data_IF_011432253025
#
_entry.id   IF_011432253025
#
_cell.length_a   1.000
_cell.length_b   1.000
_cell.length_c   1.000
_cell.angle_alpha   90.00
_cell.angle_beta   90.00
_cell.angle_gamma   90.00
#
_symmetry.space_group_name_H-M   'P 1'
#
loop_
_entity.id
_entity.type
_entity.pdbx_description
1 polymer ?
#
# COMPACT_ATOMS: atom_id res chain seq x y z
N UNK A 1 -26.26 -8.30 12.02
CA UNK A 1 -26.66 -7.12 11.49
C UNK A 1 -25.28 -6.71 10.47
N UNK A 2 -26.14 -6.48 8.95
CA UNK A 2 -24.83 -5.78 7.87
C UNK A 2 -24.14 -4.98 8.47
N UNK A 3 -22.99 -5.39 8.04
CA UNK A 3 -21.65 -4.40 8.45
C UNK A 3 -21.78 -2.70 7.81
N UNK A 4 -22.99 -2.86 7.00
CA UNK A 4 -23.25 -1.25 6.74
C UNK A 4 -24.43 -0.87 7.33
N UNK A 5 -24.57 -1.57 7.79
CA UNK A 5 -26.12 -0.80 8.72
C UNK A 5 -25.44 -0.29 10.08
N UNK A 6 -24.30 -1.62 10.37
CA UNK A 6 -23.51 -1.30 12.23
C UNK A 6 -23.17 0.14 11.88
N UNK A 7 -22.43 0.54 10.55
CA UNK A 7 -21.47 1.87 10.17
C UNK A 7 -22.26 2.73 9.79
N UNK A 8 -23.61 2.71 9.25
CA UNK A 8 -24.92 3.66 9.83
C UNK A 8 -25.15 4.06 11.02
N UNK A 9 -25.17 3.03 11.21
CA UNK A 9 -25.59 3.07 13.01
C UNK A 9 -25.08 3.87 14.14
N UNK A 10 -23.63 3.68 13.98
CA UNK A 10 -22.52 4.05 14.77
C UNK A 10 -22.48 5.74 13.87
N UNK A 11 -22.45 6.25 12.78
CA UNK A 11 -22.44 7.28 12.45
C UNK A 11 -23.77 8.35 13.05
N UNK A 12 -24.74 7.62 13.23
CA UNK A 12 -25.95 8.17 13.08
C UNK A 12 -25.97 8.62 14.98
N UNK A 13 -24.85 7.67 15.90
CA UNK A 13 -24.96 7.67 17.20
C UNK A 13 -24.06 8.36 17.64
N UNK A 14 -22.72 8.35 17.37
CA UNK A 14 -21.55 8.83 17.45
C UNK A 14 -21.03 10.08 17.02
N UNK A 15 -21.42 10.26 15.78
CA UNK A 15 -21.11 11.33 15.25
C UNK A 15 -21.94 12.40 14.50
N UNK A 16 -23.20 12.27 14.87
CA UNK A 16 -24.42 12.80 14.08
C UNK A 16 -24.60 14.33 13.58
N UNK A 17 -23.64 14.90 14.30
CA UNK A 17 -22.88 16.27 13.59
C UNK A 17 -21.92 16.48 12.67
N UNK A 18 -21.16 15.34 12.12
CA UNK A 18 -20.34 15.26 11.21
C UNK A 18 -20.83 15.70 9.27
N UNK A 19 -20.30 16.25 9.05
CA UNK A 19 -20.27 16.84 7.68
C UNK A 19 -20.72 15.66 6.37
N UNK A 20 -19.65 14.83 6.67
CA UNK A 20 -19.92 13.76 5.85
C UNK A 20 -19.16 12.07 6.20
N UNK A 21 -19.39 11.40 6.01
CA UNK A 21 -18.87 10.04 6.11
C UNK A 21 -18.99 8.68 5.06
N UNK A 22 -17.97 7.83 5.12
CA UNK A 22 -18.00 6.46 4.31
C UNK A 22 -17.48 5.49 5.63
N UNK A 23 -17.48 4.34 4.88
CA UNK A 23 -17.48 3.08 5.03
C UNK A 23 -16.61 2.38 3.84
N UNK A 24 -15.35 1.91 4.17
CA UNK A 24 -14.41 1.71 3.32
C UNK A 24 -13.71 0.49 3.94
N UNK A 25 -12.34 -0.05 3.15
CA UNK A 25 -11.86 -1.31 3.92
C UNK A 25 -12.05 -2.58 3.15
N UNK A 26 -11.74 -3.66 3.32
CA UNK A 26 -12.27 -4.85 2.82
C UNK A 26 -13.85 -4.98 2.84
N UNK A 27 -14.69 -4.83 3.65
CA UNK A 27 -16.24 -4.97 3.76
C UNK A 27 -16.53 -4.25 2.33
N UNK A 28 -16.30 -2.99 1.80
CA UNK A 28 -16.45 -2.51 0.94
C UNK A 28 -16.33 -3.47 -0.35
N UNK A 29 -14.91 -3.81 -0.62
CA UNK A 29 -14.11 -4.60 -1.65
C UNK A 29 -14.97 -6.31 -1.63
N UNK A 30 -15.36 -6.61 -1.15
CA UNK A 30 -16.29 -8.24 -0.81
C UNK A 30 -15.31 -8.98 -0.40
N UNK A 31 -13.81 -8.46 0.12
CA UNK A 31 -12.90 -8.77 0.57
C UNK A 31 -13.10 -9.17 2.08
N UNK A 32 -14.15 -9.22 2.70
CA UNK A 32 -13.97 -9.49 4.13
C UNK A 32 -13.78 -10.85 4.81
N UNK A 33 -12.76 -10.78 5.51
CA UNK A 33 -12.61 -12.03 6.55
C UNK A 33 -13.68 -12.03 7.74
N UNK A 34 -13.79 -13.32 8.95
CA UNK A 34 -14.55 -13.17 10.22
C UNK A 34 -13.54 -12.17 11.21
N UNK A 35 -12.07 -11.68 10.88
CA UNK A 35 -11.51 -10.84 11.69
C UNK A 35 -11.08 -9.45 10.80
N UNK A 36 -12.09 -9.15 9.68
CA UNK A 36 -12.34 -7.60 9.31
C UNK A 36 -12.79 -6.57 10.18
N UNK A 37 -12.04 -5.53 10.20
CA UNK A 37 -12.87 -4.22 10.70
C UNK A 37 -13.51 -3.39 9.92
N UNK A 38 -14.34 -2.37 10.44
CA UNK A 38 -14.90 -1.88 9.89
C UNK A 38 -13.97 -0.42 9.68
N UNK A 39 -13.40 0.11 8.63
CA UNK A 39 -12.82 1.20 8.20
C UNK A 39 -13.92 2.45 7.68
N UNK A 40 -13.91 3.09 8.47
CA UNK A 40 -14.83 4.55 8.59
C UNK A 40 -13.71 5.74 8.68
N UNK A 41 -14.45 6.41 7.31
CA UNK A 41 -13.31 7.81 7.36
C UNK A 41 -14.60 8.94 7.65
N UNK A 42 -14.23 9.91 8.56
CA UNK A 42 -15.33 10.75 8.92
C UNK A 42 -14.73 12.59 8.44
N UNK A 43 -15.43 13.57 7.69
CA UNK A 43 -14.84 14.79 7.65
C UNK A 43 -15.93 15.39 8.31
N UNK A 44 -15.11 16.07 9.49
CA UNK A 44 -15.73 17.11 10.44
C UNK A 44 -15.12 18.37 9.87
N UNK A 45 -15.69 19.64 9.74
CA UNK A 45 -15.17 20.68 9.56
C UNK A 45 -14.79 21.64 10.97
N UNK A 46 -15.58 21.19 11.74
CA UNK A 46 -15.32 21.35 13.04
C UNK A 46 -14.18 21.05 14.08
N UNK A 47 -14.06 19.80 13.35
CA UNK A 47 -12.23 18.59 14.08
C UNK A 47 -11.12 20.14 13.49
N UNK A 48 -10.82 20.28 15.12
CA UNK A 48 -9.27 20.81 15.04
C UNK A 48 -8.18 20.51 14.46
N UNK A 49 -7.91 18.94 14.84
CA UNK A 49 -6.65 18.00 14.23
C UNK A 49 -7.65 16.71 14.18
N UNK A 50 -6.83 15.89 12.76
CA UNK A 50 -7.35 14.94 12.36
C UNK A 50 -6.81 14.03 13.91
N UNK A 51 -7.27 12.73 13.67
CA UNK A 51 -7.25 11.76 14.71
C UNK A 51 -7.49 10.28 13.96
N UNK A 52 -7.00 9.11 14.97
CA UNK A 52 -7.59 7.50 14.33
C UNK A 52 -7.81 7.06 15.19
N UNK A 53 -8.78 6.39 15.70
CA UNK A 53 -9.48 5.72 16.75
C UNK A 53 -9.78 4.57 16.79
N UNK A 54 -9.15 3.31 17.06
CA UNK A 54 -9.74 1.84 17.21
C UNK A 54 -10.60 1.57 18.44
N UNK A 55 -11.78 1.36 18.13
CA UNK A 55 -12.68 0.79 19.27
C UNK A 55 -13.30 -0.29 19.11
N UNK A 56 -14.47 -0.63 19.54
CA UNK A 56 -15.40 -2.08 19.56
C UNK A 56 -16.76 -1.39 19.63
N UNK A 57 -17.78 -1.36 18.68
CA UNK A 57 -19.19 -0.82 18.55
C UNK A 57 -20.39 -2.33 17.84
N UNK A 58 -20.97 -2.61 19.25
CA UNK A 58 -21.78 -3.48 18.64
C UNK A 58 -21.05 -5.25 18.31
N UNK A 59 -19.84 -5.52 19.03
CA UNK A 59 -19.54 -6.68 18.44
C UNK A 59 -17.95 -6.32 17.14
N UNK A 60 -18.20 -5.38 16.57
CA UNK A 60 -17.45 -5.01 15.23
C UNK A 60 -16.29 -4.42 15.88
N UNK A 61 -14.91 -4.58 15.48
CA UNK A 61 -13.89 -3.76 15.25
C UNK A 61 -13.82 -2.72 14.28
N UNK A 62 -14.11 -1.34 14.76
CA UNK A 62 -14.05 -0.12 14.14
C UNK A 62 -12.80 0.72 13.89
N UNK A 63 -12.14 1.11 13.07
CA UNK A 63 -10.84 1.84 12.89
C UNK A 63 -11.87 2.93 12.29
N UNK A 64 -11.22 4.44 12.76
CA UNK A 64 -11.65 5.42 12.82
C UNK A 64 -10.73 6.45 11.55
N UNK A 65 -11.01 7.17 11.21
CA UNK A 65 -10.17 8.16 10.31
C UNK A 65 -10.68 9.46 10.19
N UNK A 66 -10.46 10.25 11.24
CA UNK A 66 -11.47 11.33 11.07
C UNK A 66 -10.65 13.20 10.91
N UNK A 67 -10.96 13.25 9.81
CA UNK A 67 -10.31 14.72 9.30
C UNK A 67 -11.09 15.93 9.64
N UNK A 68 -10.69 16.98 9.42
CA UNK A 68 -11.76 18.18 8.69
C UNK A 68 -11.84 18.50 7.34
N UNK A 69 -11.87 19.23 6.83
CA UNK A 69 -11.56 19.29 5.10
C UNK A 69 -10.32 20.23 4.39
N UNK A 70 -9.60 20.52 5.38
CA UNK A 70 -8.22 20.47 5.15
C UNK A 70 -7.30 19.61 5.12
N UNK A 71 -7.03 19.32 6.48
CA UNK A 71 -6.44 18.34 7.05
C UNK A 71 -6.03 17.07 5.83
N UNK A 72 -7.77 16.25 5.68
CA UNK A 72 -7.18 14.91 4.82
C UNK A 72 -6.69 15.03 3.05
N UNK A 73 -6.34 16.23 3.29
CA UNK A 73 -5.57 16.58 1.95
C UNK A 73 -3.79 16.74 2.02
N UNK A 74 -3.53 16.71 3.49
CA UNK A 74 -2.08 16.58 3.97
C UNK A 74 -1.70 14.77 3.83
N UNK A 75 -2.59 14.26 4.25
CA UNK A 75 -2.79 12.92 4.31
C UNK A 75 -2.90 12.44 2.89
N UNK A 76 -3.65 12.96 1.43
CA UNK A 76 -3.50 12.31 0.55
C UNK A 76 -2.20 13.28 0.00
N UNK A 77 -1.41 14.16 -0.11
CA UNK A 77 0.00 14.31 -0.11
C UNK A 77 0.59 13.76 0.10
N UNK A 78 0.76 13.18 1.63
CA UNK A 78 1.74 12.20 1.80
C UNK A 78 2.03 10.72 1.62
N UNK A 79 0.55 10.36 1.44
CA UNK A 79 0.32 9.06 0.97
C UNK A 79 0.85 9.12 -0.88
N UNK A 80 0.72 10.30 -1.44
CA UNK A 80 1.53 10.25 -3.16
C UNK A 80 2.93 10.32 -2.97
N UNK A 81 3.26 10.60 -2.17
CA UNK A 81 4.70 11.39 -1.81
C UNK A 81 5.22 9.96 -1.59
N UNK A 82 5.14 8.95 -1.15
CA UNK A 82 5.45 7.60 -0.31
C UNK A 82 5.05 6.45 -1.11
N UNK A 83 3.66 6.77 -2.22
CA UNK A 83 3.47 6.29 -3.40
C UNK A 83 2.46 4.79 -2.73
N UNK A 84 1.86 5.54 -1.40
CA UNK A 84 1.24 4.02 -1.12
C UNK A 84 -0.09 4.83 -0.35
N UNK A 85 -1.02 5.04 -1.64
CA UNK A 85 -2.27 5.88 -1.44
C UNK A 85 -3.80 5.46 -0.63
N UNK A 86 -3.14 5.09 0.57
CA UNK A 86 -4.18 4.79 1.76
C UNK A 86 -5.31 5.48 1.71
N UNK A 87 -5.50 6.32 2.23
CA UNK A 87 -6.74 7.08 2.56
C UNK A 87 -7.22 8.11 1.17
N UNK A 88 -6.56 8.29 0.19
CA UNK A 88 -7.23 8.48 -1.65
C UNK A 88 -7.92 6.95 -1.98
N UNK A 89 -7.22 5.65 -1.99
CA UNK A 89 -8.08 4.73 -2.02
C UNK A 89 -9.48 4.50 -1.26
N UNK A 90 -9.40 4.28 0.44
CA UNK A 90 -10.81 4.30 0.64
C UNK A 90 -11.54 5.30 0.77
N UNK A 91 -11.33 6.65 0.53
CA UNK A 91 -12.20 7.44 -0.13
C UNK A 91 -12.96 7.20 -1.38
N UNK A 92 -11.81 7.26 -2.66
CA UNK A 92 -12.45 6.29 -4.31
C UNK A 92 -13.52 5.84 -3.69
N UNK A 93 -12.65 4.08 -3.50
CA UNK A 93 -13.68 3.14 -3.16
C UNK A 93 -14.72 3.00 -1.89
N UNK A 94 -14.82 3.66 -0.98
CA UNK A 94 -16.15 3.53 -0.17
C UNK A 94 -17.26 3.65 -0.17
N UNK A 95 -17.86 3.38 0.62
CA UNK A 95 -19.69 3.63 0.50
C UNK A 95 -19.77 4.97 0.99
N UNK A 96 -20.67 5.77 1.12
CA UNK A 96 -21.04 6.89 1.52
C UNK A 96 -22.20 6.81 2.49
N UNK A 97 -22.19 6.68 3.94
CA UNK A 97 -22.62 6.65 4.97
C UNK A 97 -23.71 8.02 5.08
N UNK A 98 -23.34 9.28 4.94
CA UNK A 98 -23.79 10.27 5.12
C UNK A 98 -23.10 11.27 4.22
N UNK A 99 -23.96 12.81 4.15
CA UNK A 99 -23.03 13.96 3.98
C UNK A 99 -22.61 13.58 2.38
N UNK A 100 -23.30 13.18 1.34
CA UNK A 100 -23.28 12.90 -0.06
C UNK A 100 -22.63 13.86 -1.01
N UNK A 101 -23.07 15.27 -0.17
CA UNK A 101 -22.79 16.82 -1.44
C UNK A 101 -21.47 16.81 -0.95
N UNK A 102 -20.68 16.86 0.81
CA UNK A 102 -19.29 16.95 1.18
C UNK A 102 -18.47 15.82 0.09
N UNK A 103 -18.91 14.60 0.26
CA UNK A 103 -18.36 13.16 0.17
C UNK A 103 -17.94 12.91 -1.09
N UNK A 104 -19.02 13.68 -2.78
CA UNK A 104 -18.52 13.07 -3.75
C UNK A 104 -17.96 14.12 -4.19
N UNK A 105 -17.23 15.43 -3.91
CA UNK A 105 -16.25 16.06 -4.30
C UNK A 105 -14.83 15.77 -4.11
N UNK A 106 -14.59 15.35 -2.87
CA UNK A 106 -13.47 14.45 -1.92
C UNK A 106 -13.12 13.38 -2.66
N UNK A 107 -14.42 12.56 -3.15
CA UNK A 107 -14.42 11.05 -3.97
C UNK A 107 -13.84 10.94 -5.57
N UNK A 108 -13.91 11.79 -6.03
CA UNK A 108 -13.78 12.98 -7.53
C UNK A 108 -11.65 12.99 -7.27
N UNK A 109 -11.73 13.88 -5.79
CA UNK A 109 -10.18 14.20 -6.39
C UNK A 109 -9.18 12.98 -5.96
N UNK A 110 -9.54 12.16 -5.19
CA UNK A 110 -9.16 10.79 -4.89
C UNK A 110 -9.02 9.87 -5.84
N UNK A 111 -10.27 9.92 -7.01
CA UNK A 111 -10.02 9.10 -8.08
C UNK A 111 -9.06 9.53 -9.13
N UNK A 112 -9.12 11.24 -9.13
CA UNK A 112 -8.23 11.97 -10.10
C UNK A 112 -6.78 11.54 -9.57
N UNK A 113 -6.91 11.59 -8.52
CA UNK A 113 -5.11 11.53 -7.60
C UNK A 113 -4.70 9.67 -8.05
N UNK A 114 -5.13 9.04 -8.16
CA UNK A 114 -4.93 7.34 -8.03
C UNK A 114 -5.15 7.21 -9.76
N UNK A 115 -6.01 8.02 -10.19
CA UNK A 115 -5.76 7.88 -12.32
C UNK A 115 -4.00 7.95 -12.28
N UNK A 116 -3.82 9.12 -11.77
CA UNK A 116 -2.25 9.80 -11.92
C UNK A 116 -1.14 9.36 -11.92
N UNK A 117 -1.21 8.50 -10.77
CA UNK A 117 -0.11 7.31 -10.58
C UNK A 117 0.99 8.32 -9.64
N UNK A 118 2.00 7.79 -8.78
CA UNK A 118 2.79 8.32 -7.96
C UNK A 118 3.90 9.27 -8.83
N UNK A 119 4.80 9.99 -8.34
CA UNK A 119 5.91 11.10 -9.10
C UNK A 119 7.02 9.54 -9.40
N UNK A 120 7.20 9.58 -10.85
CA UNK A 120 8.59 9.12 -11.26
C UNK A 120 9.40 9.25 -10.30
N UNK A 121 10.37 8.12 -10.36
CA UNK A 121 11.59 8.17 -9.29
C UNK A 121 12.95 9.08 -10.82
N UNK A 122 13.70 9.51 -9.97
CA UNK A 122 14.95 10.00 -10.58
C UNK A 122 15.91 9.12 -11.27
N UNK A 123 16.87 9.28 -12.16
CA UNK A 123 17.73 8.39 -12.06
C UNK A 123 18.86 7.78 -10.80
N UNK A 124 18.87 9.15 -9.96
CA UNK A 124 19.30 8.80 -8.96
C UNK A 124 18.73 7.85 -7.74
N UNK A 125 17.33 7.88 -7.95
CA UNK A 125 16.05 7.70 -7.30
C UNK A 125 16.36 5.69 -7.55
N UNK A 126 16.74 5.26 -8.95
CA UNK A 126 16.14 4.07 -9.53
C UNK A 126 17.92 3.31 -9.54
N UNK A 127 19.07 4.25 -9.29
CA UNK A 127 20.50 3.48 -9.19
C UNK A 127 20.80 3.37 -7.69
N UNK A 128 19.99 4.28 -6.88
CA UNK A 128 20.00 3.67 -5.37
C UNK A 128 19.25 2.43 -5.06
N UNK A 129 18.31 2.24 -5.60
CA UNK A 129 17.17 0.86 -5.13
C UNK A 129 17.73 0.01 -5.78
N UNK A 130 18.68 -0.09 -7.40
CA UNK A 130 19.15 -1.20 -8.09
C UNK A 130 20.58 -1.24 -7.09
N UNK A 131 21.01 -0.84 -6.53
CA UNK A 131 22.32 -0.98 -5.76
C UNK A 131 21.45 -1.84 -4.40
N UNK A 132 20.43 -1.26 -3.76
CA UNK A 132 20.40 -1.79 -2.65
C UNK A 132 19.38 -3.65 -2.63
N UNK A 133 19.09 -3.64 -4.26
CA UNK A 133 18.80 -4.79 -4.42
C UNK A 133 19.58 -5.69 -5.03
N UNK A 134 20.53 -5.21 -4.59
CA UNK A 134 21.64 -6.23 -5.85
C UNK A 134 22.70 -6.61 -4.19
N UNK A 135 22.79 -5.42 -3.39
CA UNK A 135 23.30 -5.93 -1.95
C UNK A 135 22.58 -7.08 -1.43
N UNK A 136 21.37 -7.11 -1.03
CA UNK A 136 20.37 -7.61 -0.71
C UNK A 136 20.58 -8.98 -1.23
N UNK A 137 20.48 -8.93 -2.97
CA UNK A 137 20.54 -10.52 -3.16
C UNK A 137 21.62 -11.36 -3.54
N UNK A 138 23.05 -10.39 -2.90
CA UNK A 138 24.31 -11.14 -3.11
C UNK A 138 24.19 -11.18 -1.87
N UNK A 139 23.71 -10.76 -0.66
CA UNK A 139 23.82 -11.21 0.93
C UNK A 139 23.17 -12.80 0.74
N UNK A 140 21.98 -12.55 -0.03
CA UNK A 140 20.83 -13.76 -0.42
C UNK A 140 21.57 -15.35 -1.10
N UNK A 141 22.16 -14.74 -1.78
CA UNK A 141 22.93 -15.73 -2.77
C UNK A 141 24.20 -16.34 -1.62
N UNK A 142 25.13 -15.66 -0.69
CA UNK A 142 25.92 -15.93 0.04
C UNK A 142 25.80 -16.54 1.58
N UNK A 143 24.63 -16.34 2.04
CA UNK A 143 23.46 -16.84 3.72
C UNK A 143 23.59 -18.48 2.77
N UNK A 144 24.41 -19.23 4.24
CA UNK A 144 24.04 -20.74 4.24
C UNK A 144 23.11 -20.75 5.47
N UNK A 145 22.38 -19.63 6.48
CA UNK A 145 22.05 -19.71 7.87
C UNK A 145 20.59 -19.85 7.06
N UNK A 146 19.68 -20.82 7.46
CA UNK A 146 18.27 -20.73 7.23
C UNK A 146 17.60 -19.49 7.67
N UNK A 147 17.69 -19.69 9.08
CA UNK A 147 17.31 -18.09 9.48
C UNK A 147 17.39 -17.37 8.52
N UNK A 148 18.61 -16.34 8.98
CA UNK A 148 19.16 -15.23 7.60
C UNK A 148 17.98 -15.05 6.10
N UNK A 149 18.33 -16.41 5.41
CA UNK A 149 17.61 -16.23 4.47
C UNK A 149 16.70 -16.03 4.54
N UNK A 150 15.41 -16.39 5.11
CA UNK A 150 13.64 -16.38 5.31
C UNK A 150 13.98 -14.70 5.32
N UNK A 151 14.48 -14.02 6.37
CA UNK A 151 14.49 -12.34 6.27
C UNK A 151 14.95 -11.70 5.22
N UNK A 152 16.24 -12.10 4.79
CA UNK A 152 16.72 -11.74 3.26
C UNK A 152 15.53 -11.78 1.98
N UNK A 153 15.36 -12.36 2.31
CA UNK A 153 14.15 -13.15 1.10
C UNK A 153 13.07 -11.91 1.25
N UNK A 154 12.85 -12.03 2.36
CA UNK A 154 10.99 -10.88 3.12
C UNK A 154 12.01 -9.22 2.77
N UNK A 155 13.11 -9.44 3.06
CA UNK A 155 13.54 -8.09 2.38
C UNK A 155 13.88 -7.89 0.93
N UNK A 156 14.02 -8.69 0.32
CA UNK A 156 14.44 -8.43 -1.09
C UNK A 156 12.95 -8.68 -2.12
N UNK A 157 11.81 -9.62 -1.07
CA UNK A 157 10.50 -9.56 -2.09
C UNK A 157 10.14 -7.88 -2.03
N UNK A 158 10.12 -7.45 -0.79
CA UNK A 158 9.61 -5.58 -0.25
C UNK A 158 10.11 -5.23 -1.42
N UNK A 159 11.45 -4.67 -1.18
CA UNK A 159 12.06 -3.57 -2.30
C UNK A 159 12.19 -4.28 -3.69
N UNK A 160 12.16 -5.62 -4.29
CA UNK A 160 11.87 -6.00 -5.87
C UNK A 160 10.67 -5.21 -6.11
N UNK A 161 9.65 -5.38 -5.36
CA UNK A 161 7.70 -5.65 -5.33
C UNK A 161 7.77 -3.63 -5.85
N UNK A 162 8.29 -3.08 -4.82
CA UNK A 162 8.32 -1.53 -4.77
C UNK A 162 9.44 -1.21 -6.22
N UNK A 163 10.52 -1.58 -6.34
CA UNK A 163 10.98 -0.92 -7.15
C UNK A 163 10.65 -1.26 -9.42
N UNK A 164 9.65 -2.82 -9.33
CA UNK A 164 8.76 -3.10 -10.56
C UNK A 164 7.54 -2.21 -10.39
N UNK A 165 6.95 -1.91 -9.53
CA UNK A 165 5.84 -1.04 -9.50
C UNK A 165 6.26 0.62 -9.94
N UNK A 166 6.85 1.06 -8.83
CA UNK A 166 7.72 2.46 -8.98
C UNK A 166 8.36 3.27 -10.46
N UNK A 167 9.34 1.79 -10.88
CA UNK A 167 9.62 1.92 -12.06
C UNK A 167 8.45 2.16 -13.52
N UNK A 168 7.28 1.86 -12.77
CA UNK A 168 6.31 1.32 -14.33
C UNK A 168 5.07 2.84 -13.44
N UNK A 169 5.53 3.51 -13.31
CA UNK A 169 4.37 4.52 -12.22
C UNK A 169 3.26 4.24 -11.90
N UNK A 170 3.82 2.93 -10.83
CA UNK A 170 2.16 2.12 -10.44
C UNK A 170 2.75 2.53 -8.49
N UNK A 171 1.17 2.90 -8.30
CA UNK A 171 0.98 2.65 -6.44
C UNK A 171 1.35 1.41 -6.12
N UNK A 172 2.03 1.36 -4.76
CA UNK A 172 2.65 0.27 -3.91
C UNK A 172 1.86 0.43 -3.11
N UNK A 173 1.93 -1.11 -1.94
CA UNK A 173 1.38 -1.77 -1.43
C UNK A 173 2.51 -2.13 -0.44
N UNK A 174 1.81 -2.41 0.85
CA UNK A 174 2.61 -3.26 2.24
C UNK A 174 1.45 -4.47 2.61
N UNK A 175 2.19 -5.48 2.87
CA UNK A 175 1.49 -6.81 3.65
C UNK A 175 0.65 -7.43 2.42
N UNK A 176 -0.65 -7.21 2.80
CA UNK A 176 -1.30 -8.02 1.46
C UNK A 176 -1.64 -7.05 0.37
N UNK A 177 -1.65 -5.75 0.62
CA UNK A 177 -1.37 -4.80 -0.58
C UNK A 177 -0.09 -5.30 -1.72
N UNK A 178 0.96 -5.75 -1.39
CA UNK A 178 2.22 -5.92 -2.03
C UNK A 178 1.83 -6.81 -2.82
N UNK A 179 0.92 -7.60 -2.96
CA UNK A 179 0.55 -9.02 -4.11
C UNK A 179 -0.57 -8.00 -4.82
N UNK A 180 -1.19 -7.10 -4.26
CA UNK A 180 -2.44 -6.62 -5.25
C UNK A 180 -1.67 -6.02 -5.56
N UNK A 181 -1.15 -5.25 -5.43
CA UNK A 181 -0.72 -3.53 -6.29
C UNK A 181 -0.02 -4.78 -7.42
N UNK A 182 1.14 -5.50 -7.70
CA UNK A 182 1.50 -6.57 -8.55
C UNK A 182 0.36 -6.81 -9.37
N UNK A 183 -0.69 -7.24 -8.77
CA UNK A 183 -1.93 -8.20 -9.67
C UNK A 183 -2.37 -6.67 -10.14
N UNK A 184 -2.80 -5.65 -10.13
CA UNK A 184 -3.27 -4.81 -10.25
C UNK A 184 -2.68 -4.47 -11.96
N UNK A 185 -1.13 -3.68 -11.67
CA UNK A 185 -0.12 -3.52 -12.98
C UNK A 185 -0.15 -4.80 -13.73
N UNK A 186 0.48 -6.51 -13.21
CA UNK A 186 0.49 -6.98 -14.23
C UNK A 186 -0.22 -8.41 -13.34
N UNK A 187 -0.61 -9.08 -13.84
CA UNK A 187 -1.41 -10.35 -13.00
C UNK A 187 -0.31 -11.65 -13.24
N UNK A 188 0.32 -11.59 -14.67
CA UNK A 188 1.54 -12.66 -14.40
C UNK A 188 2.54 -12.71 -14.42
N UNK A 189 3.00 -11.37 -13.74
CA UNK A 189 4.46 -10.95 -13.58
C UNK A 189 3.81 -11.41 -11.86
N UNK A 190 2.86 -11.05 -11.14
CA UNK A 190 2.25 -11.09 -10.12
C UNK A 190 2.43 -13.00 -9.37
N UNK A 191 1.90 -13.55 -10.67
CA UNK A 191 2.01 -14.99 -10.71
C UNK A 191 3.30 -15.44 -10.16
N UNK A 192 4.03 -14.86 -11.05
CA UNK A 192 5.52 -14.99 -11.38
C UNK A 192 6.28 -14.99 -9.93
N UNK A 193 6.07 -13.32 -9.70
CA UNK A 193 6.70 -12.91 -9.05
C UNK A 193 6.34 -14.26 -7.19
N UNK A 194 5.28 -14.24 -6.84
CA UNK A 194 4.73 -15.22 -5.78
C UNK A 194 5.51 -16.61 -5.91
N UNK A 195 5.30 -17.23 -6.66
CA UNK A 195 5.92 -18.68 -7.74
C UNK A 195 7.36 -18.82 -7.19
N UNK A 196 7.82 -17.87 -7.05
CA UNK A 196 9.54 -17.67 -7.04
C UNK A 196 9.76 -17.60 -5.88
N UNK A 197 9.05 -16.94 -4.76
CA UNK A 197 9.45 -16.89 -3.37
C UNK A 197 8.75 -18.04 -2.51
N UNK A 198 7.38 -18.39 -2.89
CA UNK A 198 6.99 -19.48 -2.49
C UNK A 198 7.48 -20.88 -2.94
N UNK A 199 8.48 -21.24 -4.20
CA UNK A 199 9.18 -21.92 -4.10
C UNK A 199 10.87 -21.89 -3.06
N UNK A 200 10.96 -21.11 -2.73
CA UNK A 200 11.86 -20.79 -1.90
C UNK A 200 11.96 -21.22 -0.53
N UNK A 201 10.93 -20.26 -0.21
CA UNK A 201 9.89 -20.68 1.38
C UNK A 201 9.69 -22.24 1.80
N UNK A 202 9.49 -23.02 0.39
CA UNK A 202 9.12 -24.16 0.48
C UNK A 202 10.15 -25.25 0.52
N UNK A 203 11.33 -24.56 -0.32
CA UNK A 203 12.30 -25.95 -0.77
C UNK A 203 13.38 -25.57 -0.60
N UNK A 204 14.11 -24.27 -0.18
CA UNK A 204 15.52 -23.87 -0.08
C UNK A 204 15.95 -23.41 -1.16
N UNK A 205 15.34 -23.70 -2.15
CA UNK A 205 15.93 -23.11 -3.41
C UNK A 205 15.70 -21.92 -4.08
N UNK A 206 16.89 -21.14 -4.26
CA UNK A 206 17.35 -19.87 -4.76
C UNK A 206 17.25 -19.27 -6.44
N UNK A 207 17.27 -20.29 -6.26
CA UNK A 207 17.22 -19.72 -8.40
C UNK A 207 16.56 -18.96 -8.85
N UNK A 208 15.32 -19.59 -8.73
CA UNK A 208 13.79 -18.50 -9.21
C UNK A 208 13.40 -16.81 -8.86
N UNK A 209 14.24 -16.90 -7.30
CA UNK A 209 14.55 -15.36 -6.65
C UNK A 209 15.57 -14.45 -7.98
N UNK A 210 16.64 -15.53 -8.01
CA UNK A 210 17.83 -14.82 -7.96
C UNK A 210 17.69 -14.17 -9.94
N UNK A 211 17.15 -15.55 -10.79
CA UNK A 211 16.80 -15.00 -11.80
C UNK A 211 15.52 -14.24 -12.24
N UNK A 212 14.56 -13.83 -11.21
CA UNK A 212 13.70 -12.96 -11.31
C UNK A 212 14.16 -11.67 -11.19
N UNK A 213 15.18 -11.21 -10.23
CA UNK A 213 15.58 -10.11 -9.72
C UNK A 213 16.84 -9.68 -10.95
N UNK A 214 17.38 -10.49 -11.50
CA UNK A 214 18.28 -10.05 -12.70
C UNK A 214 17.24 -9.83 -13.51
N UNK A 215 16.00 -10.18 -14.33
CA UNK A 215 15.47 -10.04 -14.60
C UNK A 215 14.92 -8.72 -14.83
N UNK A 216 14.28 -8.03 -13.79
CA UNK A 216 14.07 -7.18 -13.57
C UNK A 216 14.77 -6.11 -13.06
N UNK A 217 15.94 -6.47 -13.39
CA UNK A 217 17.54 -5.56 -13.38
C UNK A 217 17.69 -5.14 -14.30
N UNK A 218 18.03 -5.79 -15.19
CA UNK A 218 18.53 -6.19 -16.84
C UNK A 218 18.03 -4.84 -17.44
N UNK A 219 16.75 -4.32 -17.50
CA UNK A 219 16.32 -3.10 -18.56
C UNK A 219 16.66 -1.39 -18.02
N UNK A 220 17.51 -2.08 -16.26
CA UNK A 220 18.02 -0.69 -15.95
C UNK A 220 19.96 -0.64 -15.93
N UNK A 221 20.28 -1.87 -16.83
CA UNK A 221 21.57 -1.82 -16.22
C UNK A 221 22.04 -2.92 -15.44
N UNK A 222 21.19 -4.03 -15.02
CA UNK A 222 21.67 -4.95 -14.25
C UNK A 222 22.26 -4.57 -12.86
N UNK A 223 22.61 -5.88 -11.93
CA UNK A 223 22.91 -5.48 -10.65
C UNK A 223 24.15 -4.33 -10.77
N UNK A 224 24.13 -3.81 -9.68
CA UNK A 224 24.90 -2.54 -9.22
C UNK A 224 25.81 -3.02 -7.82
N UNK A 225 27.19 -2.62 -8.01
CA UNK A 225 28.04 -2.57 -6.43
C UNK A 225 29.22 -0.97 -7.42
N UNK A 226 30.05 -1.90 -8.41
CA UNK A 226 31.14 -0.69 -8.74
C UNK A 226 30.26 0.20 -9.22
N UNK A 227 30.78 1.78 -8.84
CA UNK A 227 30.80 2.77 -8.88
C UNK A 227 29.88 3.42 -8.26
N UNK A 228 29.16 2.76 -7.60
CA UNK A 228 27.94 3.29 -6.35
C UNK A 228 28.51 4.22 -5.63
N UNK A 229 27.52 5.09 -5.30
CA UNK A 229 28.40 5.97 -4.13
C UNK A 229 27.50 7.20 -3.94
N UNK A 230 27.56 7.84 -2.74
CA UNK A 230 26.28 8.39 -2.33
C UNK A 230 27.40 10.00 -1.64
N UNK A 231 27.37 10.95 -2.26
CA UNK A 231 27.66 12.21 -1.37
C UNK A 231 29.04 12.01 -1.90
N UNK A 232 29.59 11.20 -2.57
CA UNK A 232 31.40 11.14 -2.89
C UNK A 232 31.80 12.54 -3.71
N UNK A 233 32.82 12.95 -3.67
CA UNK A 233 33.10 14.78 -3.83
C UNK A 233 34.32 14.31 -5.29
#
# INVERSE_FOLDING_TARGET
MEPIEVAKNFISTNHPHCDGALLAGSVVRGDATETSDLDIVIFDRKLKESYRESLIYKEWKVELFVHNLGSYKDFFKSDCERARPSLPRMVSEGIILKGKSVVDPIKMEAKKLLAKGPRLWSKEDIETKRYFISDALDDFIGSEQRDEEIFIAQSLAEILSEFVLRTNKQWVGTSKWTVRALKQYDPKFAKRFVLSFDTFYRTGKKEKIISLVDEVLTPYGGRLFEGYSVNKP
#
